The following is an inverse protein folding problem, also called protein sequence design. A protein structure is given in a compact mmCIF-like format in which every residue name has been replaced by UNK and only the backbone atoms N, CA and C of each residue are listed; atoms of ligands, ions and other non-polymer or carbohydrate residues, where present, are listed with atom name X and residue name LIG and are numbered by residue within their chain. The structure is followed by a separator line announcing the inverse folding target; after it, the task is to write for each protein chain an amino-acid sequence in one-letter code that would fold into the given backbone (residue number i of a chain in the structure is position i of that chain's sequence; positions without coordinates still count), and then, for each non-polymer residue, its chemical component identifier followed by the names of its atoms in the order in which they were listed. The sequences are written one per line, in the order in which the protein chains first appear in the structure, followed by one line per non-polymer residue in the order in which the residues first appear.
data_IF_292284033191
#
_entry.id   IF_292284033191
#
_cell.length_a   1.000
_cell.length_b   1.000
_cell.length_c   1.000
_cell.angle_alpha   90.00
_cell.angle_beta   90.00
_cell.angle_gamma   90.00
#
_symmetry.space_group_name_H-M   'P 1'
#
loop_
_entity.id
_entity.type
_entity.pdbx_description
1 polymer ?
#
# COMPACT_ATOMS: atom_id res chain seq x y z
N UNK A 1 7.97 -8.74 -26.83
CA UNK A 1 7.78 -8.52 -26.67
C UNK A 1 7.47 -7.83 -25.50
N UNK A 2 6.41 -7.74 -25.47
CA UNK A 2 5.27 -7.00 -25.02
C UNK A 2 5.46 -7.48 -23.96
N UNK A 3 6.12 -8.55 -22.70
CA UNK A 3 5.28 -9.01 -21.74
C UNK A 3 5.66 -8.04 -21.15
N UNK A 4 6.39 -6.99 -20.69
CA UNK A 4 6.82 -6.17 -20.55
C UNK A 4 5.46 -5.55 -19.87
N UNK A 5 4.44 -4.88 -20.44
CA UNK A 5 3.35 -4.63 -20.40
C UNK A 5 2.61 -5.25 -19.32
N UNK A 6 2.37 -6.60 -19.56
CA UNK A 6 1.47 -7.25 -18.76
C UNK A 6 1.79 -6.79 -17.39
N UNK A 7 3.15 -6.91 -17.47
CA UNK A 7 4.11 -7.45 -15.57
C UNK A 7 3.95 -5.85 -15.17
N UNK A 8 3.34 -4.67 -15.93
CA UNK A 8 3.44 -3.43 -14.91
C UNK A 8 2.20 -3.47 -14.02
N UNK A 9 1.40 -4.56 -14.42
CA UNK A 9 -0.45 -4.26 -12.96
C UNK A 9 0.33 -4.32 -12.18
N UNK A 10 -0.10 -3.49 -11.09
CA UNK A 10 0.31 -3.80 -9.81
C UNK A 10 -0.35 -4.93 -9.22
N UNK A 11 -0.28 -5.21 -8.33
CA UNK A 11 -1.09 -6.33 -7.30
C UNK A 11 -1.29 -5.31 -6.19
N UNK A 12 -3.07 -5.39 -6.07
CA UNK A 12 -3.34 -4.90 -5.35
C UNK A 12 -4.26 -6.10 -3.96
N UNK A 13 -3.95 -5.51 -2.88
CA UNK A 13 -3.70 -6.54 -1.51
C UNK A 13 -4.62 -5.35 -0.65
N UNK A 14 -5.62 -5.82 -0.36
CA UNK A 14 -6.94 -5.09 -0.06
C UNK A 14 -7.03 -5.48 1.32
N UNK A 15 -6.53 -4.46 2.43
CA UNK A 15 -6.36 -4.66 3.59
C UNK A 15 -7.96 -4.94 4.17
N UNK A 16 -7.05 -5.32 5.91
CA UNK A 16 -8.72 -5.59 6.80
C UNK A 16 -9.73 -4.38 6.79
N UNK A 17 -10.70 -4.33 7.17
CA UNK A 17 -11.37 -2.93 7.59
C UNK A 17 -10.70 -2.36 9.24
N UNK A 18 -10.55 -2.98 10.03
CA UNK A 18 -10.10 -2.24 11.07
C UNK A 18 -8.75 -2.99 11.46
N UNK A 19 -7.53 -2.46 11.97
CA UNK A 19 -6.37 -2.61 11.65
C UNK A 19 -5.20 -1.98 13.10
N UNK A 20 -5.44 -2.85 13.86
CA UNK A 20 -5.24 -2.56 15.07
C UNK A 20 -3.38 -3.63 16.05
N UNK A 21 -3.86 -3.28 16.93
CA UNK A 21 -2.09 -4.42 17.69
C UNK A 21 -2.47 -6.05 17.61
N UNK A 22 -3.82 -6.29 17.63
CA UNK A 22 -4.11 -7.93 17.05
C UNK A 22 -3.78 -8.47 15.98
N UNK A 23 -3.88 -7.21 15.08
CA UNK A 23 -3.49 -8.03 13.44
C UNK A 23 -2.76 -7.38 12.59
N UNK A 24 -1.80 -6.52 13.12
CA UNK A 24 -1.07 -5.79 12.49
C UNK A 24 -0.05 -6.34 11.73
N UNK A 25 0.61 -7.70 12.93
CA UNK A 25 1.33 -8.23 12.28
C UNK A 25 1.04 -9.07 10.97
N UNK A 26 -0.52 -9.38 11.24
CA UNK A 26 -0.68 -10.05 9.68
C UNK A 26 -0.72 -9.55 8.60
N UNK A 27 -1.00 -8.01 9.11
CA UNK A 27 -1.15 -6.73 7.59
C UNK A 27 0.70 -6.98 6.90
N UNK A 28 1.25 -6.61 7.78
CA UNK A 28 2.65 -6.66 7.36
C UNK A 28 2.89 -8.01 6.80
N UNK A 29 2.45 -9.11 7.07
CA UNK A 29 2.63 -10.71 6.53
C UNK A 29 1.41 -10.51 4.84
N UNK A 30 0.98 -9.83 5.13
CA UNK A 30 0.12 -10.45 3.88
C UNK A 30 0.84 -9.19 2.68
N UNK A 31 1.26 -8.32 3.03
CA UNK A 31 1.71 -7.03 1.92
C UNK A 31 3.21 -7.86 1.38
N UNK A 32 3.84 -8.43 2.75
CA UNK A 32 5.29 -8.82 2.25
C UNK A 32 4.96 -10.57 1.03
N UNK A 33 4.06 -11.03 1.81
CA UNK A 33 3.42 -12.15 0.61
C UNK A 33 3.29 -11.85 -0.68
N UNK A 34 2.69 -10.65 -0.95
CA UNK A 34 2.92 -10.23 -2.11
C UNK A 34 3.70 -9.22 -2.61
N UNK A 35 4.80 -9.48 -2.68
CA UNK A 35 6.15 -8.96 -2.77
C UNK A 35 7.29 -10.24 -3.64
N UNK A 36 6.11 -11.24 -4.62
CA UNK A 36 6.62 -12.66 -5.02
C UNK A 36 7.73 -11.74 -5.85
N UNK A 37 8.44 -12.90 -6.59
CA UNK A 37 9.13 -13.02 -7.70
C UNK A 37 8.61 -12.04 -8.73
N UNK A 38 8.66 -11.46 -9.86
CA UNK A 38 8.45 -10.79 -11.00
C UNK A 38 7.36 -9.80 -10.57
N UNK A 39 7.05 -9.69 -9.46
CA UNK A 39 5.98 -8.49 -8.98
C UNK A 39 6.84 -7.21 -9.10
N UNK A 40 6.48 -5.81 -9.74
CA UNK A 40 7.14 -4.92 -10.25
C UNK A 40 6.69 -3.91 -9.06
N UNK A 41 5.48 -3.87 -8.75
CA UNK A 41 4.39 -3.17 -7.53
C UNK A 41 3.17 -3.73 -6.83
N UNK A 42 2.89 -2.93 -6.00
CA UNK A 42 1.75 -3.46 -5.04
C UNK A 42 1.03 -2.01 -4.94
N UNK A 43 -0.01 -2.40 -4.28
CA UNK A 43 -1.24 -0.79 -4.01
C UNK A 43 -1.63 -1.83 -2.88
N UNK A 44 -1.36 -1.28 -1.21
CA UNK A 44 -1.91 -1.39 -0.44
C UNK A 44 -3.36 -0.66 -0.28
N UNK A 45 -4.28 -1.29 -0.70
CA UNK A 45 -5.85 -0.88 -0.86
C UNK A 45 -6.55 -0.52 1.26
N UNK A 46 -6.61 0.49 1.22
CA UNK A 46 -7.34 1.23 2.27
C UNK A 46 -8.30 1.48 2.56
N UNK A 47 -8.48 1.70 1.27
CA UNK A 47 -10.11 2.62 0.99
C UNK A 47 -11.40 2.32 1.59
N UNK A 48 -11.31 0.73 2.05
CA UNK A 48 -12.33 0.37 2.87
C UNK A 48 -11.87 0.16 4.50
N UNK A 49 -10.57 1.14 4.88
CA UNK A 49 -10.53 0.45 6.13
C UNK A 49 -10.80 1.46 6.61
N UNK A 50 -11.57 1.58 8.16
CA UNK A 50 -12.63 2.51 8.71
C UNK A 50 -11.86 2.69 10.37
N UNK A 51 -10.37 2.06 10.61
CA UNK A 51 -10.10 2.41 11.64
C UNK A 51 -8.54 1.73 11.39
N UNK A 52 -7.31 2.09 11.67
CA UNK A 52 -6.26 1.75 11.74
C UNK A 52 -5.14 2.55 13.10
N UNK A 53 -4.51 2.36 13.57
CA UNK A 53 -4.08 2.25 15.00
C UNK A 53 -2.36 2.62 14.61
N UNK A 54 -1.53 3.07 15.42
CA UNK A 54 -0.29 3.50 14.98
C UNK A 54 0.54 1.98 15.01
N UNK A 55 0.16 0.63 15.25
CA UNK A 55 0.71 -0.16 15.05
C UNK A 55 0.31 -1.04 13.83
N UNK A 56 -1.06 -0.58 13.31
CA UNK A 56 -0.88 -0.77 12.00
C UNK A 56 -0.29 -0.08 10.76
N UNK A 57 -0.29 1.54 10.75
CA UNK A 57 0.44 2.20 10.20
C UNK A 57 2.42 1.72 10.14
N UNK A 58 2.81 1.26 11.27
CA UNK A 58 4.02 1.17 11.66
C UNK A 58 4.43 -0.67 10.78
N UNK A 59 3.08 -1.17 10.73
CA UNK A 59 3.13 -2.71 9.58
C UNK A 59 3.39 -2.39 8.30
N UNK A 60 2.48 -1.18 8.05
CA UNK A 60 2.31 -0.64 6.44
C UNK A 60 3.58 -0.09 5.52
N UNK A 61 4.56 0.88 6.60
CA UNK A 61 5.11 1.07 6.49
C UNK A 61 6.67 0.35 6.54
N UNK A 62 7.05 -0.38 7.51
CA UNK A 62 7.48 -1.60 7.23
C UNK A 62 7.98 -2.72 6.17
N UNK A 63 6.32 -2.74 5.97
CA UNK A 63 6.16 -3.52 4.34
C UNK A 63 6.94 -2.52 3.11
N UNK A 64 6.41 -1.34 3.69
CA UNK A 64 6.96 -0.82 2.30
C UNK A 64 8.26 -0.42 1.87
N UNK A 65 9.14 -0.57 3.46
CA UNK A 65 10.89 -0.51 3.38
C UNK A 65 11.38 -1.98 2.51
N UNK A 66 10.29 -3.07 3.02
CA UNK A 66 10.85 -4.14 2.77
C UNK A 66 10.66 -4.13 1.53
N UNK A 67 9.58 -3.73 0.47
CA UNK A 67 9.35 -3.90 -0.97
C UNK A 67 10.48 -3.21 -1.65
N UNK A 68 10.68 -1.57 -0.76
CA UNK A 68 12.19 -1.19 -1.33
C UNK A 68 13.42 -1.78 -1.59
N UNK A 69 13.43 -2.59 -0.19
CA UNK A 69 14.54 -3.30 -0.57
C UNK A 69 14.58 -4.48 -1.86
N UNK A 70 13.50 -4.89 -2.03
CA UNK A 70 13.45 -5.90 -3.61
C UNK A 70 12.71 -5.19 -4.65
N UNK A 71 12.98 -3.81 -4.46
CA UNK A 71 13.33 -2.87 -5.83
C UNK A 71 11.30 -3.24 -6.46
N UNK A 72 10.60 -3.15 -5.23
CA UNK A 72 8.94 -3.09 -5.63
C UNK A 72 8.58 -1.98 -5.05
N UNK A 73 7.75 -1.25 -6.12
CA UNK A 73 7.56 -0.04 -5.85
C UNK A 73 6.28 -0.44 -5.10
N UNK A 74 5.72 0.41 -3.99
CA UNK A 74 4.77 0.25 -3.18
C UNK A 74 3.81 1.72 -3.22
N UNK A 75 2.40 1.73 -3.00
CA UNK A 75 1.89 2.87 -2.88
C UNK A 75 0.43 2.18 -2.03
N UNK A 76 0.17 3.51 -1.54
CA UNK A 76 -0.90 3.02 -0.64
C UNK A 76 -2.49 4.10 -1.26
N UNK A 77 -3.44 3.80 -0.99
CA UNK A 77 -4.65 3.98 -1.35
C UNK A 77 -5.25 4.05 -0.34
N UNK A 78 -6.23 5.35 0.36
CA UNK A 78 -6.85 5.17 1.26
C UNK A 78 -7.61 6.74 1.57
N UNK A 79 -9.06 6.60 1.71
CA UNK A 79 -9.99 7.09 1.56
C UNK A 79 -10.14 8.43 2.18
N UNK A 80 -10.89 9.84 1.38
CA UNK A 80 -10.32 10.81 2.18
C UNK A 80 -11.17 11.23 3.33
N UNK A 81 -12.66 10.67 3.24
CA UNK A 81 -13.55 10.82 4.11
C UNK A 81 -13.29 9.61 5.75
N UNK A 82 -12.54 9.14 5.79
CA UNK A 82 -12.30 8.41 6.38
C UNK A 82 -11.38 8.39 7.98
N UNK A 83 -11.52 8.53 9.15
CA UNK A 83 -10.49 9.12 10.28
C UNK A 83 -9.40 8.41 10.12
N UNK A 84 -8.65 7.00 9.29
CA UNK A 84 -7.56 6.69 8.86
C UNK A 84 -6.84 7.80 7.76
N UNK A 85 -7.34 8.60 7.31
CA UNK A 85 -6.72 9.69 6.51
C UNK A 85 -6.03 10.70 7.63
N UNK A 86 -6.20 10.89 8.34
CA UNK A 86 -6.04 11.92 9.55
C UNK A 86 -5.12 10.93 10.32
N UNK A 87 -4.87 9.87 10.45
CA UNK A 87 -3.88 9.03 11.19
C UNK A 87 -3.02 9.08 10.60
N UNK A 88 -2.77 8.60 9.50
CA UNK A 88 -1.77 8.83 8.64
C UNK A 88 -1.24 10.27 8.38
N UNK A 89 -2.38 11.30 7.99
CA UNK A 89 -1.48 12.67 8.36
C UNK A 89 -0.39 12.99 9.29
N UNK A 90 -1.20 12.79 10.53
CA UNK A 90 -0.38 12.97 11.86
C UNK A 90 0.88 12.18 12.21
N UNK A 91 0.97 10.92 11.78
CA UNK A 91 1.97 10.28 11.75
C UNK A 91 3.01 10.75 10.54
N UNK A 92 2.67 11.34 9.24
CA UNK A 92 3.39 11.84 8.34
C UNK A 92 4.05 10.67 7.41
N UNK A 93 3.07 9.91 7.14
CA UNK A 93 3.01 8.87 5.80
C UNK A 93 3.41 9.26 4.57
N UNK A 94 2.96 10.49 4.19
CA UNK A 94 2.81 10.85 2.89
C UNK A 94 4.41 11.44 2.82
N UNK A 95 4.85 11.43 3.61
CA UNK A 95 6.22 11.93 3.56
C UNK A 95 7.23 10.83 3.17
N UNK A 96 6.90 9.48 3.61
CA UNK A 96 7.73 8.06 3.56
C UNK A 96 7.14 7.13 1.86
N UNK A 97 5.68 7.23 1.88
CA UNK A 97 5.66 6.56 0.61
C UNK A 97 4.27 7.45 0.08
N UNK A 98 3.76 7.23 -1.48
CA UNK A 98 3.19 7.75 -2.15
C UNK A 98 1.63 7.46 -1.48
N UNK A 99 0.52 8.23 -0.94
CA UNK A 99 -0.26 8.28 -0.65
C UNK A 99 -1.52 8.62 -1.76
N UNK A 100 -2.61 7.78 -1.98
CA UNK A 100 -3.50 8.65 -2.93
C UNK A 100 -4.76 8.42 -2.67
N UNK A 101 -5.81 8.79 -3.26
CA UNK A 101 -7.17 8.95 -2.52
C UNK A 101 -8.17 8.05 -2.90
N UNK A 102 -7.52 7.16 -3.77
CA UNK A 102 -8.37 6.12 -4.45
C UNK A 102 -7.71 5.00 -4.80
N UNK A 103 -8.14 3.79 -4.93
CA UNK A 103 -7.70 3.01 -5.88
C UNK A 103 -7.03 3.06 -7.01
N UNK A 104 -8.60 3.67 -7.72
CA UNK A 104 -8.38 4.13 -9.01
C UNK A 104 -7.02 5.22 -9.40
N UNK A 105 -6.93 6.32 -8.51
CA UNK A 105 -5.98 6.97 -8.15
C UNK A 105 -4.69 6.55 -7.68
N UNK A 106 -4.38 5.50 -7.18
CA UNK A 106 -3.52 4.77 -7.38
C UNK A 106 -2.67 3.85 -8.56
N UNK A 107 -3.67 3.31 -9.15
CA UNK A 107 -3.15 2.17 -10.61
C UNK A 107 -2.99 3.58 -11.35
N UNK A 108 -3.73 4.59 -11.79
CA UNK A 108 -3.46 5.47 -12.73
C UNK A 108 -1.47 6.09 -12.20
N UNK A 109 -1.59 6.28 -11.37
CA UNK A 109 -0.01 6.53 -10.67
C UNK A 109 0.77 5.80 -11.64
N UNK A 110 0.76 4.64 -11.04
CA UNK A 110 1.65 3.43 -11.97
C UNK A 110 1.56 3.40 -13.21
N UNK A 111 0.82 3.37 -13.89
CA UNK A 111 0.41 3.40 -15.13
C UNK A 111 1.21 4.67 -15.83
N UNK A 112 1.38 5.83 -15.11
CA UNK A 112 1.80 7.35 -15.75
C UNK A 112 3.48 6.83 -15.14
N UNK A 113 3.84 6.50 -14.04
CA UNK A 113 4.91 6.19 -13.90
C UNK A 113 5.85 5.32 -14.72
N UNK A 114 5.36 4.09 -14.91
CA UNK A 114 5.67 2.86 -15.57
C UNK A 114 6.09 3.54 -17.05
N UNK A 115 5.91 4.29 -17.27
CA UNK A 115 6.49 4.50 -18.63
C UNK A 115 7.81 4.49 -18.56
#
# INVERSE_FOLDING_TARGET
MNDQAAQVMPVVVVLPLEIDVTNSEQVYEQLVAALAPGVGSVIADMTSTSFCDSSGVHAIMHAYETAAARDVRMRLAVSPTTSVRRVLELIGVGRLMPVHESLQAALTAFSTDGA
#
